data_IF_705877676506
#
_entry.id   IF_705877676506
#
_cell.length_a   1.000
_cell.length_b   1.000
_cell.length_c   1.000
_cell.angle_alpha   90.00
_cell.angle_beta   90.00
_cell.angle_gamma   90.00
#
_symmetry.space_group_name_H-M   'P 1'
#
loop_
_entity.id
_entity.type
_entity.pdbx_description
1 polymer ?
#
# COMPACT_ATOMS: atom_id res chain seq x y z
N UNK A 1 4.34 14.39 -7.29
CA UNK A 1 5.22 13.41 -6.41
C UNK A 1 5.21 13.05 -5.25
N UNK A 2 6.16 14.49 -4.39
CA UNK A 2 6.23 14.91 -3.58
C UNK A 2 5.16 14.87 -2.22
N UNK A 3 4.20 15.57 -2.59
CA UNK A 3 3.01 16.36 -2.36
C UNK A 3 1.86 15.08 -2.02
N UNK A 4 1.47 13.93 -3.48
CA UNK A 4 1.21 12.67 -2.88
C UNK A 4 1.89 11.42 -2.24
N UNK A 5 3.08 11.44 -1.93
CA UNK A 5 3.70 10.60 -1.13
C UNK A 5 3.40 11.09 0.32
N UNK A 6 3.57 12.96 0.70
CA UNK A 6 3.22 12.98 1.96
C UNK A 6 1.74 12.68 2.43
N UNK A 7 0.98 12.61 1.44
CA UNK A 7 -0.46 12.58 1.98
C UNK A 7 -0.56 11.24 1.98
N UNK A 8 0.19 10.07 1.37
CA UNK A 8 0.22 9.06 1.07
C UNK A 8 0.54 8.39 3.03
N UNK A 9 1.87 8.96 3.39
CA UNK A 9 2.18 8.78 4.20
C UNK A 9 1.59 9.11 5.53
N UNK A 10 0.54 9.97 5.48
CA UNK A 10 -0.75 10.58 6.36
C UNK A 10 -1.90 9.19 6.89
N UNK A 11 -2.18 9.15 5.16
CA UNK A 11 -3.15 7.53 4.85
C UNK A 11 -2.85 6.78 5.41
N UNK A 12 -1.26 6.26 5.17
CA UNK A 12 -1.16 4.95 5.94
C UNK A 12 -0.82 4.91 7.25
N UNK A 13 -0.59 5.90 7.77
CA UNK A 13 -0.56 5.92 9.48
C UNK A 13 -2.12 5.73 9.65
N UNK A 14 -3.01 6.71 9.25
CA UNK A 14 -4.06 6.16 9.39
C UNK A 14 -5.04 4.66 9.44
N UNK A 15 -4.38 4.35 7.98
CA UNK A 15 -4.97 2.76 7.78
C UNK A 15 -4.11 1.97 9.45
N UNK A 16 -3.25 1.92 9.55
CA UNK A 16 -2.15 1.53 10.24
C UNK A 16 -2.85 1.79 11.66
N UNK A 17 -3.27 2.86 12.48
CA UNK A 17 -3.83 3.38 13.59
C UNK A 17 -5.12 2.95 13.95
N UNK A 18 -6.27 1.80 12.80
CA UNK A 18 -7.11 1.94 12.67
C UNK A 18 -7.39 0.10 12.95
N UNK A 19 -5.98 -0.28 12.56
CA UNK A 19 -5.46 -2.05 12.59
C UNK A 19 -5.74 -2.24 14.73
N UNK A 20 -5.64 -1.30 15.41
CA UNK A 20 -5.61 -1.38 16.81
C UNK A 20 -6.91 -1.97 17.47
N UNK A 21 -8.02 -2.00 16.33
CA UNK A 21 -9.74 -2.50 16.60
C UNK A 21 -9.48 -3.89 16.20
N UNK A 22 -8.18 -4.18 15.08
CA UNK A 22 -8.71 -5.89 14.74
C UNK A 22 -7.85 -6.57 15.71
N UNK A 23 -8.29 -8.06 15.41
CA UNK A 23 -8.36 -9.26 16.38
C UNK A 23 -6.50 -9.67 16.00
N UNK A 24 -6.20 -8.99 15.08
CA UNK A 24 -4.27 -9.52 14.86
C UNK A 24 -3.94 -8.15 14.39
N UNK A 25 -3.67 -6.77 15.35
CA UNK A 25 -3.08 -5.75 14.78
C UNK A 25 -1.58 -5.68 14.79
N UNK A 26 -1.08 -6.90 15.24
CA UNK A 26 0.90 -6.88 14.99
C UNK A 26 0.59 -7.55 13.79
N UNK A 27 0.13 -7.77 12.93
CA UNK A 27 0.27 -8.31 11.48
C UNK A 27 -0.44 -6.88 10.68
N UNK A 28 -1.38 -6.68 10.75
CA UNK A 28 -1.91 -5.46 9.40
C UNK A 28 -1.38 -4.14 10.02
N UNK A 29 -0.65 -3.65 11.31
CA UNK A 29 -0.04 -2.64 11.58
C UNK A 29 1.50 -2.68 10.67
N UNK A 30 2.11 -3.42 10.59
CA UNK A 30 3.35 -3.41 9.48
C UNK A 30 2.76 -3.53 8.29
N UNK A 31 1.93 -3.82 8.47
CA UNK A 31 1.47 -4.40 6.38
C UNK A 31 1.37 -2.73 5.76
N UNK A 32 0.40 -1.86 6.45
CA UNK A 32 0.24 -0.72 6.36
C UNK A 32 1.53 0.22 6.58
N UNK A 33 2.58 -0.12 7.99
CA UNK A 33 3.42 0.91 8.04
C UNK A 33 4.47 0.93 6.40
N UNK A 34 5.00 -0.37 6.00
CA UNK A 34 6.01 -0.62 5.13
C UNK A 34 5.94 0.79 3.77
N UNK A 35 4.39 0.33 3.15
CA UNK A 35 4.20 1.76 2.05
C UNK A 35 4.14 3.17 2.63
N UNK A 36 3.92 3.28 4.07
CA UNK A 36 4.06 4.82 4.70
C UNK A 36 5.58 5.09 4.31
N UNK A 37 6.03 4.24 4.99
CA UNK A 37 7.74 4.37 5.10
C UNK A 37 7.92 4.74 3.80
N UNK A 38 7.50 3.69 2.59
CA UNK A 38 8.05 4.02 1.03
C UNK A 38 8.06 5.32 0.85
N UNK A 39 6.55 6.08 1.35
CA UNK A 39 6.18 7.08 0.71
C UNK A 39 7.11 8.46 1.39
N UNK A 40 7.21 8.07 3.10
CA UNK A 40 8.13 8.95 3.50
C UNK A 40 10.02 8.95 3.06
N UNK A 41 10.66 8.42 2.38
CA UNK A 41 11.56 7.88 1.82
C UNK A 41 11.38 8.70 0.29
N UNK A 42 10.20 8.24 -0.21
CA UNK A 42 9.99 9.36 -2.07
C UNK A 42 9.97 10.69 -1.26
N UNK A 43 9.03 11.49 -0.28
CA UNK A 43 8.38 12.31 0.06
C UNK A 43 9.84 13.37 0.22
N UNK A 44 10.52 12.17 1.11
CA UNK A 44 12.04 13.37 1.69
C UNK A 44 13.22 12.91 0.63
N UNK A 45 13.23 12.72 -0.65
CA UNK A 45 13.90 12.74 -1.92
C UNK A 45 15.41 11.87 -1.76
N UNK A 46 15.02 10.78 -0.91
CA UNK A 46 15.57 9.54 -0.40
C UNK A 46 15.63 9.06 -1.69
N UNK A 47 17.29 7.99 -1.95
CA UNK A 47 16.60 6.72 -2.94
C UNK A 47 15.81 5.86 -2.13
N UNK A 48 15.10 4.89 -3.57
CA UNK A 48 14.37 3.77 -3.44
C UNK A 48 14.47 2.41 -4.18
N UNK A 49 14.97 1.53 -4.10
CA UNK A 49 14.61 0.18 -5.40
C UNK A 49 14.03 -0.28 -5.52
N UNK A 50 13.75 0.51 -7.04
CA UNK A 50 12.73 0.15 -8.04
C UNK A 50 12.64 -1.37 -7.89
N UNK A 51 13.25 -2.43 -8.46
CA UNK A 51 12.86 -3.48 -7.62
C UNK A 51 12.27 -4.13 -6.80
N UNK A 52 12.79 -3.25 -5.43
CA UNK A 52 12.12 -3.79 -4.21
C UNK A 52 10.53 -3.36 -4.22
N UNK A 53 10.52 -2.22 -4.79
CA UNK A 53 8.62 -1.46 -5.23
C UNK A 53 8.12 -2.92 -5.89
N UNK A 54 8.58 -3.30 -6.98
CA UNK A 54 7.97 -4.45 -7.60
C UNK A 54 7.96 -5.56 -6.64
N UNK A 55 8.44 -5.82 -6.25
CA UNK A 55 8.41 -7.31 -5.17
C UNK A 55 7.84 -7.35 -4.36
N UNK A 56 7.57 -5.41 -3.32
CA UNK A 56 6.98 -5.66 -2.72
C UNK A 56 5.22 -5.86 -2.66
N UNK A 57 5.14 -4.64 -4.21
CA UNK A 57 3.76 -4.87 -4.92
C UNK A 57 3.40 -6.36 -5.37
N UNK A 58 4.92 -7.33 -5.64
CA UNK A 58 3.94 -8.69 -6.14
C UNK A 58 3.70 -9.44 -4.79
N UNK A 59 4.51 -9.23 -3.57
CA UNK A 59 4.03 -9.77 -2.14
C UNK A 59 2.52 -9.72 -2.28
N UNK A 60 2.32 -8.05 -2.13
CA UNK A 60 0.86 -7.97 -1.49
C UNK A 60 -0.30 -8.52 -2.28
N UNK A 61 0.07 -8.08 -3.59
CA UNK A 61 -0.98 -9.05 -4.39
C UNK A 61 -0.97 -10.50 -4.19
N UNK A 62 -0.16 -11.31 -4.22
CA UNK A 62 0.01 -12.60 -3.55
C UNK A 62 -0.93 -12.64 -2.11
N UNK A 63 -0.64 -12.21 -1.48
CA UNK A 63 -1.44 -12.33 0.04
C UNK A 63 -2.61 -12.29 0.15
N UNK A 64 -3.15 -10.29 -1.08
CA UNK A 64 -4.21 -10.33 -1.10
C UNK A 64 -5.43 -11.28 -1.82
N UNK A 65 -4.79 -11.90 -2.56
CA UNK A 65 -5.46 -13.84 -3.05
C UNK A 65 -5.63 -14.44 -1.89
N UNK A 66 -4.60 -14.82 -1.27
CA UNK A 66 -5.15 -15.49 -0.12
C UNK A 66 -6.19 -14.94 1.24
N UNK A 67 -5.71 -13.66 1.00
CA UNK A 67 -6.78 -13.01 2.13
C UNK A 67 -8.05 -13.04 1.55
N UNK A 68 -8.49 -13.72 0.52
CA UNK A 68 -9.71 -12.82 -0.23
C UNK A 68 -10.84 -13.84 0.61
N UNK A 69 -12.35 -13.04 0.61
CA UNK A 69 -13.32 -14.08 1.19
C UNK A 69 -13.93 -15.02 0.82
N UNK A 70 -14.13 -15.80 1.33
CA UNK A 70 -14.62 -16.96 1.27
C UNK A 70 -16.05 -16.68 0.40
N UNK A 71 -16.49 -15.76 0.43
CA UNK A 71 -17.94 -14.85 0.29
C UNK A 71 -18.02 -13.57 0.09
N UNK A 72 -18.10 -13.19 -0.76
CA UNK A 72 -18.07 -11.48 -1.14
C UNK A 72 -19.12 -10.81 -0.39
N UNK A 73 -18.77 -9.93 1.00
CA UNK A 73 -20.27 -9.59 1.13
C UNK A 73 -20.41 -8.05 1.55
N UNK A 74 -18.96 -7.59 0.97
CA UNK A 74 -18.99 -6.11 0.49
C UNK A 74 -17.99 -5.75 1.46
N UNK A 75 -17.55 -4.28 2.19
CA UNK A 75 -16.95 -3.82 2.93
C UNK A 75 -17.60 -2.84 3.63
N UNK A 76 -19.05 -2.85 3.57
CA UNK A 76 -20.04 -1.71 4.68
C UNK A 76 -19.86 -3.11 6.27
N UNK A 77 -19.99 -2.15 7.29
CA UNK A 77 -19.90 -2.80 8.33
C UNK A 77 -21.88 -3.05 8.45
N UNK A 78 -21.87 -4.37 9.17
CA UNK A 78 -23.14 -4.75 9.36
C UNK A 78 -23.54 -4.50 11.01
N UNK A 79 -24.30 -3.77 10.93
CA UNK A 79 -24.82 -3.07 13.03
C UNK A 79 -23.56 -2.51 12.89
N UNK A 80 -22.50 -1.99 12.61
CA UNK A 80 -21.22 -1.24 13.47
C UNK A 80 -20.38 -2.50 13.64
N UNK A 81 -20.49 -4.04 13.25
CA UNK A 81 -19.91 -5.07 13.09
C UNK A 81 -19.27 -5.38 11.86
N UNK A 82 -18.18 -5.81 11.77
CA UNK A 82 -17.63 -6.51 10.79
C UNK A 82 -17.74 -8.42 11.17
N UNK A 83 -18.26 -8.98 10.03
CA UNK A 83 -17.93 -10.19 10.22
C UNK A 83 -16.53 -10.85 9.46
N UNK A 84 -16.81 -11.90 9.21
CA UNK A 84 -15.73 -12.57 8.81
C UNK A 84 -15.06 -12.16 7.46
N UNK A 85 -16.06 -12.53 6.28
CA UNK A 85 -16.11 -11.97 4.96
C UNK A 85 -16.40 -10.75 4.82
N UNK A 86 -16.43 -9.77 5.56
CA UNK A 86 -16.46 -8.54 5.16
C UNK A 86 -14.49 -7.77 6.32
N UNK A 87 -13.95 -8.41 7.29
CA UNK A 87 -13.26 -8.39 7.33
C UNK A 87 -11.69 -8.73 6.58
N UNK A 88 -11.72 -9.86 6.21
CA UNK A 88 -10.96 -10.40 4.90
C UNK A 88 -11.01 -10.09 3.58
N UNK A 89 -12.33 -9.22 3.43
CA UNK A 89 -12.53 -8.46 2.22
C UNK A 89 -12.04 -6.57 2.11
N UNK A 90 -12.29 -6.40 3.56
CA UNK A 90 -11.43 -5.08 3.77
C UNK A 90 -9.85 -5.22 3.58
N UNK A 91 -9.03 -6.53 4.43
CA UNK A 91 -8.03 -6.56 4.42
C UNK A 91 -7.38 -7.04 3.19
N UNK A 92 -7.94 -7.69 1.88
CA UNK A 92 -7.54 -8.31 0.85
C UNK A 92 -7.77 -7.06 -0.34
N UNK A 93 -8.46 -5.52 -0.16
CA UNK A 93 -8.86 -4.57 -0.80
C UNK A 93 -7.48 -3.61 -0.48
N UNK A 94 -7.23 -3.67 1.28
CA UNK A 94 -6.01 -2.70 1.81
C UNK A 94 -4.64 -3.41 1.61
N UNK A 95 -4.62 -4.55 1.24
CA UNK A 95 -3.38 -5.11 0.79
C UNK A 95 -3.31 -4.63 -1.29
N UNK A 96 -4.34 -4.93 -1.72
CA UNK A 96 -4.52 -4.04 -3.03
C UNK A 96 -4.25 -2.89 -3.14
N UNK A 97 -4.27 -1.83 -2.24
CA UNK A 97 -4.35 -0.74 -1.90
C UNK A 97 -2.82 -0.55 -1.86
N UNK A 98 -2.05 -0.92 -0.98
CA UNK A 98 -0.61 -1.28 -0.53
C UNK A 98 0.31 -1.51 -1.98
N UNK A 99 -0.52 -2.64 -2.41
CA UNK A 99 0.33 -3.10 -4.30
C UNK A 99 0.47 -1.85 -4.72
N UNK A 100 -0.93 -1.25 -5.21
CA UNK A 100 -1.34 -0.06 -6.13
C UNK A 100 -0.24 1.06 -5.81
N UNK A 101 -0.05 1.12 -4.51
CA UNK A 101 0.98 2.43 -4.28
C UNK A 101 2.25 1.97 -4.63
N UNK A 102 2.46 0.56 -4.43
CA UNK A 102 4.01 0.89 -4.47
C UNK A 102 4.28 0.33 -6.07
N UNK A 103 3.27 -0.05 -6.70
CA UNK A 103 3.55 -0.24 -8.30
C UNK A 103 3.51 1.40 -9.14
N UNK A 104 2.85 2.43 -8.50
CA UNK A 104 2.74 3.48 -8.52
C UNK A 104 4.33 4.40 -8.49
N UNK A 105 4.55 4.08 -7.22
CA UNK A 105 6.06 4.65 -7.20
C UNK A 105 7.24 4.17 -8.08
N UNK A 106 6.47 2.77 -8.36
CA UNK A 106 8.32 1.88 -9.51
C UNK A 106 7.80 2.45 -11.20
N UNK A 107 6.58 2.80 -11.29
CA UNK A 107 6.19 3.60 -12.38
C UNK A 107 6.82 4.91 -12.66
N UNK A 108 6.56 5.57 -11.30
CA UNK A 108 7.38 6.85 -11.26
C UNK A 108 8.61 7.21 -11.20
N UNK A 109 9.59 5.98 -10.58
CA UNK A 109 10.98 6.15 -10.55
C UNK A 109 11.47 5.63 -11.57
N UNK A 110 11.23 4.29 -12.55
CA UNK A 110 11.74 4.15 -13.58
C UNK A 110 10.88 4.58 -15.38
N UNK A 111 9.55 5.42 -14.94
CA UNK A 111 9.73 5.95 -16.37
C UNK A 111 10.00 7.15 -16.35
N UNK A 112 9.30 8.13 -15.25
CA UNK A 112 9.22 9.50 -15.38
C UNK A 112 10.29 10.15 -15.21
N UNK A 113 11.20 9.57 -13.80
CA UNK A 113 12.30 10.11 -13.24
C UNK A 113 13.62 9.64 -13.99
N UNK A 114 13.49 8.17 -14.44
CA UNK A 114 15.01 7.87 -15.06
C UNK A 114 15.11 9.02 -17.07
N UNK A 115 13.70 9.26 -17.01
CA UNK A 115 13.95 10.04 -18.34
C UNK A 115 14.18 11.37 -18.38
N UNK A 116 13.72 12.20 -17.14
CA UNK A 116 14.39 13.63 -17.02
C UNK A 116 15.68 13.70 -16.77
N UNK A 117 16.40 12.42 -15.84
CA UNK A 117 18.13 12.25 -15.87
C UNK A 117 18.80 11.99 -17.09
N UNK A 118 18.36 11.86 -18.56
CA UNK A 118 18.64 11.51 -19.90
C UNK A 118 19.14 12.91 -20.35
N UNK A 119 20.62 12.57 -20.57
CA UNK A 119 20.84 14.33 -21.28
C UNK A 119 20.40 14.48 -22.62
N UNK A 120 20.18 15.79 -22.86
CA UNK A 120 19.45 15.95 -24.01
C UNK A 120 20.30 16.34 -25.24
N UNK A 121 20.23 14.62 -25.84
CA UNK A 121 20.85 14.53 -27.51
C UNK A 121 21.11 15.91 -27.79
N UNK A 122 21.97 16.82 -28.35
CA UNK A 122 22.16 17.71 -28.99
C UNK A 122 23.54 17.41 -30.09
#
# INVERSE_FOLDING_TARGET
MRVLAFLLVILFLGFAAVQYNDPDPYLWIPVYLFPAIVSALIFTGRRVSPWLLALGAGVFLVFSYFQWPAHWEGVALKNGMKDINIEEGREALGLIICAAVLLLYWVYLTRFKARANQPAVG
#
